data_IF_316686150844
#
_entry.id   IF_316686150844
#
_cell.length_a   1.000
_cell.length_b   1.000
_cell.length_c   1.000
_cell.angle_alpha   90.00
_cell.angle_beta   90.00
_cell.angle_gamma   90.00
#
_symmetry.space_group_name_H-M   'P 1'
#
loop_
_entity.id
_entity.type
_entity.pdbx_description
1 polymer ?
#
# COMPACT_ATOMS: atom_id res chain seq x y z
N UNK A 1 10.71 -2.57 9.26
CA UNK A 1 10.67 -3.03 7.88
C UNK A 1 11.92 -2.90 7.14
N UNK A 2 12.50 -1.93 6.63
CA UNK A 2 13.22 -1.67 6.09
C UNK A 2 14.84 -2.28 6.60
N UNK A 3 14.86 -2.04 8.18
CA UNK A 3 16.01 -2.65 9.16
C UNK A 3 15.55 -4.24 9.07
N UNK A 4 14.60 -5.08 8.95
CA UNK A 4 14.30 -6.44 8.88
C UNK A 4 14.80 -6.74 7.93
N UNK A 5 14.21 -5.95 6.92
CA UNK A 5 14.96 -6.51 5.50
C UNK A 5 16.57 -6.59 5.54
N UNK A 6 17.27 -5.66 5.82
CA UNK A 6 18.62 -5.57 6.24
C UNK A 6 19.26 -6.56 7.24
N UNK A 7 18.69 -6.77 8.38
CA UNK A 7 19.40 -8.08 8.97
C UNK A 7 19.23 -9.48 8.52
N UNK A 8 17.66 -9.96 7.77
CA UNK A 8 17.57 -10.70 6.76
C UNK A 8 19.10 -10.89 5.76
N UNK A 9 18.96 -9.85 4.76
CA UNK A 9 19.86 -9.96 3.94
C UNK A 9 21.38 -10.73 4.52
N UNK A 10 21.48 -10.05 5.76
CA UNK A 10 23.01 -10.03 6.67
C UNK A 10 22.94 -11.44 7.06
N UNK A 11 21.82 -12.27 6.96
CA UNK A 11 21.71 -13.67 7.83
C UNK A 11 22.14 -14.53 6.41
N UNK A 12 21.12 -14.22 5.48
CA UNK A 12 21.86 -14.74 4.08
C UNK A 12 22.61 -15.24 3.78
N UNK A 13 23.78 -13.59 3.64
CA UNK A 13 25.25 -13.49 3.39
C UNK A 13 25.87 -14.95 4.14
N UNK A 14 25.42 -14.85 5.89
CA UNK A 14 26.29 -15.63 6.87
C UNK A 14 25.80 -17.30 6.54
N UNK A 15 25.14 -17.38 5.81
CA UNK A 15 24.33 -18.81 5.62
C UNK A 15 25.13 -19.37 4.13
N UNK A 16 25.33 -17.93 3.08
CA UNK A 16 25.81 -18.16 1.72
C UNK A 16 27.55 -18.44 2.34
N UNK A 17 28.43 -17.94 3.38
CA UNK A 17 29.46 -17.89 3.43
C UNK A 17 29.65 -19.33 4.40
N UNK A 18 28.98 -20.10 5.44
CA UNK A 18 28.90 -21.41 5.23
C UNK A 18 28.88 -22.14 4.92
N UNK A 19 27.68 -22.03 3.40
CA UNK A 19 27.68 -22.77 2.33
C UNK A 19 28.79 -23.14 1.65
N UNK A 20 29.36 -21.74 1.20
CA UNK A 20 30.70 -21.58 0.64
C UNK A 20 31.81 -22.68 0.94
N UNK A 21 31.67 -23.14 2.87
CA UNK A 21 32.57 -24.11 3.79
C UNK A 21 31.92 -25.54 3.42
N UNK A 22 30.77 -25.65 3.14
CA UNK A 22 29.83 -27.03 3.59
C UNK A 22 29.00 -27.08 2.50
N UNK A 23 29.43 -27.13 1.55
CA UNK A 23 28.33 -26.95 0.15
C UNK A 23 27.09 -28.12 0.14
N UNK A 24 27.70 -29.02 0.78
CA UNK A 24 26.48 -30.43 0.82
C UNK A 24 25.56 -30.51 1.81
N UNK A 25 25.47 -29.36 3.09
CA UNK A 25 24.82 -29.43 3.93
C UNK A 25 23.08 -29.11 3.98
N UNK A 26 22.42 -30.10 3.86
CA UNK A 26 21.02 -30.03 3.75
C UNK A 26 20.21 -28.47 4.33
N UNK A 27 20.66 -28.56 6.19
CA UNK A 27 19.70 -27.34 6.79
C UNK A 27 20.73 -25.96 5.93
N UNK A 28 21.55 -25.96 6.01
CA UNK A 28 22.30 -24.60 5.35
C UNK A 28 21.23 -24.15 3.99
N UNK A 29 21.33 -25.28 2.97
CA UNK A 29 20.48 -25.13 1.70
C UNK A 29 18.81 -24.98 1.98
N UNK A 30 18.01 -25.30 3.08
CA UNK A 30 16.80 -25.01 3.12
C UNK A 30 16.48 -24.07 3.84
N UNK A 31 17.50 -23.31 4.96
CA UNK A 31 17.74 -22.27 5.48
C UNK A 31 17.92 -21.13 5.05
N UNK A 32 18.55 -21.15 3.82
CA UNK A 32 18.67 -20.12 2.62
C UNK A 32 17.68 -19.59 1.73
N UNK A 33 17.12 -20.84 1.13
CA UNK A 33 15.77 -20.57 0.54
C UNK A 33 14.58 -20.36 1.39
N UNK A 34 14.39 -20.45 2.78
CA UNK A 34 13.60 -20.12 3.51
C UNK A 34 13.53 -18.45 3.72
N UNK A 35 15.10 -17.94 4.18
CA UNK A 35 15.40 -17.20 3.96
C UNK A 35 15.19 -15.88 2.95
N UNK A 36 15.62 -16.92 1.57
CA UNK A 36 15.10 -15.58 0.24
C UNK A 36 13.69 -15.81 0.19
N UNK A 37 12.65 -16.52 0.51
CA UNK A 37 11.28 -16.47 0.47
C UNK A 37 10.93 -14.87 1.59
N UNK A 38 11.66 -15.28 2.50
CA UNK A 38 11.20 -14.06 3.34
C UNK A 38 11.48 -12.61 3.32
N UNK A 39 12.93 -12.79 2.22
CA UNK A 39 13.28 -11.42 1.86
C UNK A 39 12.63 -10.81 1.01
N UNK A 40 11.95 -11.97 0.23
CA UNK A 40 11.22 -11.42 -1.02
C UNK A 40 9.95 -10.76 -1.00
N UNK A 41 9.13 -11.61 0.35
CA UNK A 41 8.13 -11.13 0.52
C UNK A 41 7.94 -9.93 1.35
N UNK A 42 8.80 -9.70 2.14
CA UNK A 42 9.42 -8.25 2.76
C UNK A 42 10.03 -7.42 1.82
N UNK A 43 10.37 -7.35 1.09
CA UNK A 43 10.92 -6.88 -0.24
C UNK A 43 9.88 -6.40 -0.78
N UNK A 44 8.73 -7.13 -1.36
CA UNK A 44 7.39 -7.09 -1.90
C UNK A 44 6.46 -5.61 -1.13
N UNK A 45 6.20 -6.18 0.35
CA UNK A 45 6.08 -5.73 1.28
C UNK A 45 6.45 -4.11 1.42
N UNK A 46 7.58 -4.11 1.27
CA UNK A 46 8.37 -2.61 1.46
C UNK A 46 8.11 -1.68 0.84
N UNK A 47 8.48 -2.73 -0.81
CA UNK A 47 8.02 -1.79 -2.13
C UNK A 47 6.47 -1.42 -2.39
N UNK A 48 5.51 -2.00 -1.56
CA UNK A 48 4.10 -2.00 -2.08
C UNK A 48 4.04 -0.91 -0.67
N UNK A 49 4.78 -0.19 0.41
CA UNK A 49 4.78 0.81 1.10
C UNK A 49 5.24 1.94 0.78
N UNK A 50 6.41 1.66 0.31
CA UNK A 50 6.91 2.78 -0.72
C UNK A 50 7.02 3.40 -1.86
N UNK A 51 6.07 2.78 -2.57
CA UNK A 51 5.68 3.87 -3.87
C UNK A 51 4.15 4.60 -4.16
N UNK A 52 4.79 6.23 -4.25
CA UNK A 52 3.27 6.36 -4.75
C UNK A 52 3.22 5.91 -6.34
N UNK A 53 1.92 5.53 -6.42
CA UNK A 53 1.23 5.05 -7.68
C UNK A 53 1.84 5.98 -8.65
N UNK A 54 3.08 5.47 -9.60
CA UNK A 54 3.65 6.20 -10.66
C UNK A 54 2.61 6.36 -11.91
N UNK A 55 1.37 6.53 -11.92
CA UNK A 55 0.66 6.77 -13.20
C UNK A 55 1.67 6.47 -14.71
N UNK A 56 1.93 5.26 -15.21
CA UNK A 56 1.66 5.39 -16.62
C UNK A 56 0.00 5.89 -17.24
N UNK A 57 0.40 7.38 -17.88
CA UNK A 57 0.46 7.16 -19.60
C UNK A 57 0.75 8.83 -19.46
N UNK A 58 1.67 8.94 -20.42
CA UNK A 58 2.11 10.18 -21.13
C UNK A 58 1.16 10.45 -22.51
N UNK A 59 0.94 11.58 -22.44
CA UNK A 59 0.80 12.31 -23.46
C UNK A 59 -0.45 11.80 -24.88
N UNK A 60 -1.75 12.99 -24.56
CA UNK A 60 -1.68 13.93 -25.67
C UNK A 60 -3.11 14.28 -25.52
N UNK A 61 -2.95 16.25 -25.19
CA UNK A 61 -3.72 17.10 -25.98
C UNK A 61 -5.30 17.78 -25.42
N UNK A 62 -4.81 18.57 -24.42
CA UNK A 62 -5.08 19.91 -24.99
C UNK A 62 -6.80 20.51 -25.37
N UNK A 63 -7.39 21.06 -25.04
CA UNK A 63 -8.61 22.12 -25.90
C UNK A 63 -9.86 21.49 -25.55
N UNK A 64 -10.80 22.44 -24.85
CA UNK A 64 -11.33 22.71 -25.02
C UNK A 64 -12.94 22.70 -25.54
N UNK A 65 -14.37 23.39 -24.58
CA UNK A 65 -15.51 23.75 -24.31
C UNK A 65 -16.34 22.24 -24.52
N UNK A 66 -16.84 22.31 -23.49
CA UNK A 66 -18.48 22.31 -22.94
C UNK A 66 -19.61 21.66 -23.48
N UNK A 67 -21.06 21.75 -23.24
CA UNK A 67 -21.05 20.54 -22.07
C UNK A 67 -22.05 19.61 -22.05
N UNK A 68 -22.62 19.18 -21.12
CA UNK A 68 -23.76 18.03 -21.27
C UNK A 68 -23.34 16.58 -20.36
N UNK A 69 -23.80 16.09 -19.23
CA UNK A 69 -24.53 15.10 -18.73
C UNK A 69 -23.53 14.19 -18.95
N UNK A 70 -23.18 13.39 -17.34
CA UNK A 70 -23.53 12.53 -16.62
C UNK A 70 -23.14 13.14 -15.20
N UNK A 71 -23.66 12.94 -14.00
CA UNK A 71 -22.91 13.24 -12.72
C UNK A 71 -22.07 12.74 -12.27
N UNK A 72 -20.61 12.92 -12.83
CA UNK A 72 -18.91 11.88 -12.12
C UNK A 72 -18.92 13.45 -11.50
N UNK A 73 -19.56 13.55 -10.03
CA UNK A 73 -19.07 14.45 -9.06
C UNK A 73 -17.53 14.34 -9.23
N UNK A 74 -16.85 14.92 -9.95
CA UNK A 74 -15.38 15.33 -9.08
C UNK A 74 -15.64 15.97 -7.98
N UNK A 75 -15.32 15.17 -7.12
CA UNK A 75 -15.23 15.62 -5.64
C UNK A 75 -13.95 16.73 -5.50
N UNK A 76 -14.04 18.00 -5.78
CA UNK A 76 -12.82 18.87 -5.36
C UNK A 76 -13.01 18.62 -4.16
N UNK A 77 -11.96 18.37 -3.17
CA UNK A 77 -11.52 18.16 -2.06
C UNK A 77 -12.36 19.27 -1.20
N UNK A 78 -12.95 18.23 -0.41
CA UNK A 78 -13.71 19.10 0.58
C UNK A 78 -15.29 18.31 0.97
N UNK A 79 -16.01 17.61 0.42
CA UNK A 79 -17.20 17.03 0.63
C UNK A 79 -17.48 16.09 0.68
N UNK A 80 -16.52 14.82 1.52
CA UNK A 80 -16.71 13.06 1.87
C UNK A 80 -18.48 13.48 1.81
N UNK A 81 -18.58 12.34 1.89
CA UNK A 81 -20.45 11.84 2.75
C UNK A 81 -20.09 10.64 2.37
N UNK A 82 -21.02 10.02 3.66
CA UNK A 82 -21.16 8.23 3.79
C UNK A 82 -21.90 7.70 2.12
N UNK A 83 -21.27 7.05 1.68
CA UNK A 83 -21.48 5.92 0.79
C UNK A 83 -20.22 6.40 -0.21
N UNK A 84 -19.33 7.53 -0.37
CA UNK A 84 -18.17 7.73 -1.44
C UNK A 84 -17.31 6.69 -1.07
N UNK A 85 -16.79 6.48 -2.02
CA UNK A 85 -15.55 5.44 -2.42
C UNK A 85 -14.14 6.07 -2.10
N UNK A 86 -13.14 6.06 -1.46
CA UNK A 86 -12.12 6.81 -0.85
C UNK A 86 -10.57 6.39 -0.54
N UNK A 87 -9.82 6.18 -0.55
CA UNK A 87 -8.32 5.70 -0.42
C UNK A 87 -8.21 6.68 0.87
N UNK A 88 -8.59 6.03 2.43
CA UNK A 88 -8.41 6.32 3.69
C UNK A 88 -6.98 5.75 4.19
N UNK A 89 -5.84 6.61 5.05
CA UNK A 89 -5.01 6.28 5.52
C UNK A 89 -5.02 5.49 6.73
N UNK A 90 -4.59 4.62 7.19
CA UNK A 90 -4.99 3.98 8.29
C UNK A 90 -3.67 4.79 8.90
N UNK A 91 -3.82 5.05 10.34
CA UNK A 91 -3.34 4.98 11.34
C UNK A 91 -1.81 4.04 11.62
N UNK A 92 -2.55 2.95 11.89
CA UNK A 92 -1.56 1.72 12.43
C UNK A 92 -0.59 1.26 11.44
N UNK A 93 -0.12 1.62 10.13
CA UNK A 93 0.58 1.01 8.87
C UNK A 93 0.89 2.44 7.53
N UNK A 94 0.39 3.43 8.18
CA UNK A 94 0.94 4.74 7.51
C UNK A 94 0.39 4.48 6.01
N UNK A 95 0.12 3.29 5.60
CA UNK A 95 -0.61 3.37 3.97
C UNK A 95 -2.31 3.70 3.43
N UNK A 96 -2.79 3.87 2.29
CA UNK A 96 -3.53 4.45 1.88
C UNK A 96 -4.49 3.21 1.89
N UNK A 97 -5.52 2.83 1.89
CA UNK A 97 -6.28 1.50 1.42
C UNK A 97 -7.90 1.93 0.86
N UNK A 98 -8.13 1.60 0.25
CA UNK A 98 -9.43 1.60 -0.98
C UNK A 98 -10.59 1.27 0.50
N UNK A 99 -11.75 2.56 0.38
CA UNK A 99 -12.52 1.96 1.44
C UNK A 99 -13.60 2.49 1.17
N UNK A 100 -14.62 2.45 1.50
CA UNK A 100 -16.24 3.12 1.75
C UNK A 100 -16.54 4.00 2.62
N UNK A 101 -16.78 4.98 2.49
CA UNK A 101 -17.14 6.04 3.92
C UNK A 101 -18.57 5.57 4.12
N UNK A 102 -18.39 5.31 5.69
CA UNK A 102 -19.92 4.61 6.52
C UNK A 102 -20.05 5.73 7.52
N UNK A 103 -19.40 6.51 7.64
CA UNK A 103 -20.10 7.70 8.60
C UNK A 103 -18.66 8.82 8.81
N UNK A 104 -19.04 10.15 8.88
CA UNK A 104 -18.37 10.95 8.97
C UNK A 104 -19.58 12.00 10.30
N UNK A 105 -18.22 11.84 10.98
CA UNK A 105 -18.29 12.83 12.50
C UNK A 105 -17.57 13.91 12.72
N UNK A 106 -17.84 15.34 12.54
CA UNK A 106 -17.09 16.27 12.18
C UNK A 106 -15.89 15.87 11.59
N UNK A 107 -14.50 15.96 12.77
CA UNK A 107 -13.03 15.47 12.02
C UNK A 107 -12.76 13.98 11.53
N UNK A 108 -13.61 13.16 12.42
CA UNK A 108 -13.12 12.00 12.41
C UNK A 108 -14.32 11.26 11.03
N UNK A 109 -13.97 10.35 10.65
CA UNK A 109 -14.73 9.68 9.49
C UNK A 109 -14.61 8.11 9.75
N UNK A 110 -15.23 6.88 9.50
CA UNK A 110 -15.42 5.73 9.71
C UNK A 110 -15.43 5.47 8.65
N UNK A 111 -14.44 4.96 7.90
CA UNK A 111 -14.53 4.08 6.32
C UNK A 111 -14.17 2.46 6.64
N UNK A 112 -15.16 1.97 5.61
CA UNK A 112 -14.51 0.77 5.34
C UNK A 112 -13.66 -0.20 4.42
N UNK A 113 -13.10 -0.39 4.67
CA UNK A 113 -12.02 -0.66 3.96
C UNK A 113 -11.94 -2.29 3.14
N UNK A 114 -11.98 -2.23 1.90
CA UNK A 114 -11.87 -2.78 0.79
C UNK A 114 -11.39 -4.42 1.48
N UNK A 115 -11.81 -5.53 2.05
CA UNK A 115 -11.05 -6.65 2.69
C UNK A 115 -10.97 -6.58 3.96
N UNK A 116 -11.57 -5.38 4.73
CA UNK A 116 -11.64 -5.78 6.22
C UNK A 116 -13.41 -5.18 6.62
N UNK A 117 -13.82 -6.34 7.44
CA UNK A 117 -14.61 -6.31 8.17
C UNK A 117 -15.15 -5.42 9.15
N UNK A 118 -14.20 -4.42 9.47
CA UNK A 118 -14.32 -3.44 10.67
C UNK A 118 -13.65 -1.93 10.17
N UNK A 119 -14.49 -1.11 9.91
CA UNK A 119 -14.56 0.35 9.92
C UNK A 119 -13.49 1.11 10.56
N UNK A 120 -12.51 1.37 9.70
CA UNK A 120 -11.44 2.31 10.30
C UNK A 120 -11.86 3.60 10.25
N UNK A 121 -11.37 4.24 11.71
CA UNK A 121 -11.68 5.57 11.86
C UNK A 121 -10.32 6.08 11.30
N UNK A 122 -10.81 7.10 10.75
CA UNK A 122 -9.66 8.45 10.23
C UNK A 122 -10.13 9.60 10.08
N UNK A 123 -9.49 10.82 9.51
CA UNK A 123 -9.67 11.98 9.52
C UNK A 123 -10.38 12.46 8.12
N UNK A 124 -10.60 13.61 7.29
CA UNK A 124 -10.86 13.89 6.10
C UNK A 124 -9.27 14.15 5.40
N UNK A 125 -8.64 14.59 6.43
CA UNK A 125 -6.91 15.20 6.29
C UNK A 125 -6.63 13.83 5.42
N UNK A 126 -6.97 12.98 6.15
CA UNK A 126 -6.29 11.93 5.58
C UNK A 126 -6.89 10.43 4.74
N UNK A 127 -7.85 11.17 3.79
CA UNK A 127 -8.99 10.26 3.17
C UNK A 127 -8.55 11.34 1.53
N UNK A 128 -8.08 10.34 0.67
CA UNK A 128 -7.85 10.68 -0.72
C UNK A 128 -9.11 10.47 -2.02
N UNK A 129 -9.08 10.88 -2.94
CA UNK A 129 -9.76 10.44 -4.35
C UNK A 129 -9.21 8.94 -4.31
N UNK A 130 -9.96 8.29 -5.02
CA UNK A 130 -9.88 7.25 -5.93
C UNK A 130 -9.56 7.46 -7.47
N UNK A 131 -8.04 7.39 -7.94
CA UNK A 131 -7.59 7.64 -9.29
C UNK A 131 -8.61 6.47 -10.30
#
# INVERSE_FOLDING_TARGET
MADELINYKLQLQQVEAALTNSPDDPELMKLKTDLEEVIELTAELVRTQTQPKKEIVQTKKESSYQPDILPSVAKTKGEWKSGDRCLAQLADDGKFYEGTIETIDGEAVAVLIDGQKAAAVTTLDFIKDLP
#
